data_IF_099117503654
#
_entry.id   IF_099117503654
#
_cell.length_a   1.000
_cell.length_b   1.000
_cell.length_c   1.000
_cell.angle_alpha   90.00
_cell.angle_beta   90.00
_cell.angle_gamma   90.00
#
_symmetry.space_group_name_H-M   'P 1'
#
loop_
_entity.id
_entity.type
_entity.pdbx_description
1 polymer ?
#
# COMPACT_ATOMS: atom_id res chain seq x y z
N UNK A 1 61.71 -12.41 27.32
CA UNK A 1 61.49 -13.02 26.17
C UNK A 1 59.88 -13.96 26.42
N UNK A 2 59.10 -12.65 26.67
CA UNK A 2 57.87 -13.86 26.47
C UNK A 2 57.76 -15.03 25.04
N UNK A 3 57.61 -16.04 25.45
CA UNK A 3 57.65 -17.46 24.79
C UNK A 3 56.37 -17.20 23.48
N UNK A 4 56.47 -17.89 22.74
CA UNK A 4 55.30 -17.72 21.89
C UNK A 4 54.05 -18.78 22.27
N UNK A 5 54.41 -19.82 23.11
CA UNK A 5 53.35 -20.08 23.47
C UNK A 5 52.61 -19.52 24.90
N UNK A 6 52.85 -18.18 25.11
CA UNK A 6 51.82 -17.55 26.13
C UNK A 6 51.40 -16.68 24.73
N UNK A 7 51.65 -15.72 23.64
CA UNK A 7 51.17 -15.53 22.57
C UNK A 7 49.93 -16.28 22.15
N UNK A 8 49.87 -17.71 21.86
CA UNK A 8 49.33 -18.57 21.13
C UNK A 8 47.72 -18.88 22.57
N UNK A 9 48.40 -18.34 23.53
CA UNK A 9 47.48 -18.70 24.63
C UNK A 9 46.41 -17.39 24.62
N UNK A 10 47.24 -16.47 24.67
CA UNK A 10 46.41 -15.37 25.18
C UNK A 10 45.33 -15.10 23.68
N UNK A 11 46.04 -15.35 22.52
CA UNK A 11 45.29 -15.42 21.02
C UNK A 11 44.06 -16.07 21.23
N UNK A 12 44.11 -17.48 21.31
CA UNK A 12 43.20 -18.40 21.53
C UNK A 12 41.96 -18.06 22.56
N UNK A 13 42.63 -17.25 24.29
CA UNK A 13 41.79 -16.96 24.72
C UNK A 13 40.87 -16.13 24.36
N UNK A 14 41.30 -14.93 23.82
CA UNK A 14 40.63 -13.71 23.16
C UNK A 14 39.61 -14.63 22.11
N UNK A 15 39.87 -15.03 21.17
CA UNK A 15 38.95 -15.49 20.39
C UNK A 15 37.92 -16.28 21.44
N UNK A 16 38.08 -17.66 22.38
CA UNK A 16 37.36 -18.27 23.05
C UNK A 16 36.63 -17.17 23.96
N UNK A 17 36.69 -15.88 24.48
CA UNK A 17 36.27 -14.77 25.36
C UNK A 17 35.27 -14.03 24.05
N UNK A 18 35.21 -13.76 23.16
CA UNK A 18 34.56 -13.25 22.19
C UNK A 18 33.20 -13.96 21.41
N UNK A 19 32.35 -13.43 22.86
CA UNK A 19 31.09 -14.54 22.14
C UNK A 19 30.39 -13.75 21.12
N UNK A 20 29.92 -14.77 20.35
CA UNK A 20 29.23 -14.61 19.13
C UNK A 20 28.60 -13.45 19.46
N UNK A 21 28.58 -11.79 18.86
CA UNK A 21 27.41 -11.18 18.20
C UNK A 21 26.17 -11.86 17.64
N UNK A 22 25.48 -12.69 18.25
CA UNK A 22 24.37 -12.90 17.93
C UNK A 22 23.97 -11.63 17.74
N UNK A 23 23.74 -10.82 16.33
CA UNK A 23 23.00 -10.21 16.01
C UNK A 23 21.29 -10.58 15.87
N UNK A 24 20.83 -10.20 16.87
CA UNK A 24 19.38 -10.88 17.17
C UNK A 24 18.60 -10.57 15.61
N UNK A 25 18.66 -11.09 15.30
CA UNK A 25 17.95 -11.68 13.51
C UNK A 25 16.70 -12.34 13.94
N UNK A 26 15.45 -11.03 14.80
CA UNK A 26 13.91 -11.88 14.83
C UNK A 26 13.42 -12.62 13.52
N UNK A 27 14.05 -13.02 13.18
CA UNK A 27 13.03 -14.23 12.08
C UNK A 27 11.64 -14.44 12.92
N UNK A 28 10.68 -13.69 12.86
CA UNK A 28 9.20 -13.64 12.87
C UNK A 28 9.10 -15.00 12.56
N UNK A 29 8.40 -16.25 13.20
CA UNK A 29 7.98 -16.96 13.03
C UNK A 29 6.61 -17.36 12.83
N UNK A 30 5.61 -18.05 12.00
CA UNK A 30 4.65 -18.23 11.94
C UNK A 30 4.19 -19.75 11.69
N UNK A 31 3.70 -20.67 12.64
CA UNK A 31 3.79 -21.79 11.91
C UNK A 31 4.67 -22.21 11.76
N UNK A 32 6.06 -22.55 12.63
CA UNK A 32 7.40 -23.39 12.33
C UNK A 32 7.59 -22.91 10.67
N UNK A 33 7.51 -21.91 9.75
CA UNK A 33 7.89 -21.34 9.09
C UNK A 33 8.52 -19.85 9.06
N UNK A 34 10.17 -19.54 8.69
CA UNK A 34 10.18 -18.47 8.41
C UNK A 34 9.64 -17.89 7.96
N UNK A 35 9.31 -16.63 8.57
CA UNK A 35 8.57 -15.25 7.98
C UNK A 35 9.55 -14.52 7.24
N UNK A 36 10.11 -14.40 6.44
CA UNK A 36 10.57 -13.80 5.28
C UNK A 36 9.66 -12.82 5.52
N UNK A 37 10.12 -11.78 6.33
CA UNK A 37 10.10 -10.40 6.44
C UNK A 37 10.46 -9.68 4.83
N UNK A 38 9.97 -9.96 3.89
CA UNK A 38 10.25 -9.11 2.66
C UNK A 38 9.83 -7.42 3.17
N UNK A 39 11.20 -6.73 3.34
CA UNK A 39 10.71 -5.31 4.33
C UNK A 39 10.01 -4.48 2.68
N UNK A 40 8.59 -4.56 3.88
CA UNK A 40 7.65 -3.80 2.61
C UNK A 40 8.00 -3.58 1.31
N UNK A 41 7.51 -4.00 0.02
CA UNK A 41 8.09 -3.13 -0.91
C UNK A 41 6.01 -3.01 -1.25
N UNK A 42 5.86 -2.42 -0.33
CA UNK A 42 4.22 -2.38 -0.75
C UNK A 42 3.74 -1.08 -0.68
N UNK A 43 4.00 -0.74 -1.69
CA UNK A 43 3.71 0.98 -2.53
C UNK A 43 5.23 1.56 -1.74
N UNK A 44 5.87 1.64 -3.09
CA UNK A 44 7.25 2.49 -2.24
C UNK A 44 7.22 3.86 -2.13
N UNK A 45 5.52 4.56 -2.12
CA UNK A 45 4.84 5.65 -1.57
C UNK A 45 3.84 5.54 -0.59
N UNK A 46 4.58 5.62 0.24
CA UNK A 46 3.70 5.81 1.75
C UNK A 46 3.23 7.58 2.08
N UNK A 47 2.60 8.04 1.36
CA UNK A 47 2.53 9.68 1.40
C UNK A 47 1.87 9.92 2.93
N UNK A 48 2.65 11.27 3.46
CA UNK A 48 2.23 11.73 4.65
C UNK A 48 0.57 12.05 4.77
N UNK A 49 -0.13 11.66 3.45
CA UNK A 49 -1.45 11.74 3.46
C UNK A 49 -2.25 10.73 4.19
N UNK A 50 -1.68 9.57 3.99
CA UNK A 50 -2.03 7.92 4.18
C UNK A 50 -2.14 7.65 5.69
N UNK A 51 -1.33 8.10 6.51
CA UNK A 51 -1.22 8.56 7.63
C UNK A 51 -1.69 9.58 8.19
N UNK A 52 -1.97 10.15 7.95
CA UNK A 52 -3.23 11.43 8.14
C UNK A 52 -4.41 11.10 8.49
N UNK A 53 -4.90 10.28 7.01
CA UNK A 53 -6.14 9.65 7.14
C UNK A 53 -6.69 8.21 7.60
N UNK A 54 -4.97 7.79 8.33
CA UNK A 54 -5.36 5.87 8.78
C UNK A 54 -6.02 6.90 10.73
N UNK A 55 -5.55 7.90 10.81
CA UNK A 55 -5.99 8.52 12.24
C UNK A 55 -7.47 8.35 12.46
N UNK A 56 -8.19 9.22 11.47
CA UNK A 56 -9.21 9.76 10.62
C UNK A 56 -9.93 9.12 10.53
N UNK A 57 -10.29 7.37 9.54
CA UNK A 57 -10.76 7.33 9.09
C UNK A 57 -10.13 5.35 8.84
N UNK A 58 -11.57 4.68 9.20
CA UNK A 58 -11.28 3.00 8.78
C UNK A 58 -11.00 2.92 7.52
N UNK A 59 -10.00 2.31 7.33
CA UNK A 59 -9.08 1.61 5.59
C UNK A 59 -10.19 0.60 5.15
N UNK A 60 -10.47 0.72 3.97
CA UNK A 60 -11.32 -0.89 3.21
C UNK A 60 -10.67 -1.26 1.86
N UNK A 61 -10.77 -2.64 1.94
CA UNK A 61 -9.73 -3.34 1.04
C UNK A 61 -10.79 -3.82 -0.18
N UNK A 62 -11.96 -2.85 -0.55
CA UNK A 62 -12.84 -2.94 -1.66
C UNK A 62 -12.12 -2.57 -2.81
N UNK A 63 -12.32 -2.66 -4.21
CA UNK A 63 -12.31 -2.40 -5.52
C UNK A 63 -12.43 -0.68 -5.20
N UNK A 64 -13.64 -0.09 -5.05
CA UNK A 64 -13.93 1.44 -4.81
C UNK A 64 -13.61 1.76 -3.34
N UNK A 65 -13.09 1.19 -2.72
CA UNK A 65 -13.33 2.06 -1.47
C UNK A 65 -11.90 2.84 -0.85
N UNK A 66 -11.35 3.53 -1.95
CA UNK A 66 -10.54 4.97 -1.89
C UNK A 66 -10.98 5.87 -2.10
N UNK A 67 -11.93 5.66 -3.45
CA UNK A 67 -12.70 6.48 -4.19
C UNK A 67 -14.11 7.11 -2.80
N UNK A 68 -14.73 6.12 -2.44
CA UNK A 68 -15.45 6.09 -1.12
C UNK A 68 -15.27 7.08 -0.38
N UNK A 69 -14.12 6.60 0.20
CA UNK A 69 -13.41 7.67 1.46
C UNK A 69 -13.33 8.89 0.65
N UNK A 70 -12.47 9.15 -0.15
CA UNK A 70 -12.24 10.37 -0.94
C UNK A 70 -13.59 11.23 -1.12
N UNK A 71 -14.79 10.33 -1.58
CA UNK A 71 -15.93 11.19 -1.87
C UNK A 71 -16.65 11.63 -0.28
N UNK A 72 -16.56 10.85 0.70
CA UNK A 72 -16.59 11.33 2.01
C UNK A 72 -16.02 12.26 2.74
N UNK A 73 -14.51 12.41 2.00
CA UNK A 73 -14.03 13.50 3.03
C UNK A 73 -14.34 14.74 2.29
N UNK A 74 -14.39 14.70 1.05
CA UNK A 74 -15.25 16.10 0.25
C UNK A 74 -16.04 16.22 1.00
N UNK A 75 -17.03 15.35 0.94
CA UNK A 75 -18.58 16.14 1.66
C UNK A 75 -18.44 16.23 3.07
N UNK A 76 -17.36 15.87 3.87
CA UNK A 76 -17.56 16.00 4.99
C UNK A 76 -16.79 17.41 5.28
N UNK A 77 -16.03 17.33 4.07
CA UNK A 77 -15.43 19.23 4.04
C UNK A 77 -15.82 20.41 4.28
N UNK A 78 -17.31 19.95 3.54
CA UNK A 78 -18.47 21.16 3.64
C UNK A 78 -18.61 21.90 4.86
N UNK A 79 -18.84 20.99 6.11
CA UNK A 79 -19.17 21.30 7.08
C UNK A 79 -17.97 22.56 7.82
N UNK A 80 -16.92 22.76 7.50
CA UNK A 80 -15.53 23.55 8.04
C UNK A 80 -15.63 24.86 7.05
N UNK A 81 -14.89 25.62 7.78
CA UNK A 81 -14.24 27.28 7.64
C UNK A 81 -13.51 26.80 5.65
N UNK A 82 -13.92 27.93 5.22
CA UNK A 82 -12.89 27.53 3.95
C UNK A 82 -11.52 26.70 4.14
N UNK A 83 -10.67 27.43 4.95
CA UNK A 83 -9.32 27.09 4.92
C UNK A 83 -9.29 25.57 5.26
N UNK A 84 -9.70 24.89 5.80
CA UNK A 84 -10.25 24.09 6.76
C UNK A 84 -10.20 22.73 5.14
N UNK A 85 -11.63 23.34 4.59
CA UNK A 85 -12.27 22.62 3.40
C UNK A 85 -11.65 22.40 2.46
N UNK A 86 -10.77 23.80 2.17
CA UNK A 86 -9.73 23.87 0.87
C UNK A 86 -8.65 22.35 1.14
N UNK A 87 -8.12 22.40 2.36
CA UNK A 87 -6.76 21.64 3.44
C UNK A 87 -7.88 19.98 2.68
N UNK A 88 -9.20 19.77 3.71
CA UNK A 88 -9.37 18.38 3.44
C UNK A 88 -10.02 18.05 1.92
N UNK A 89 -9.93 18.98 1.04
CA UNK A 89 -10.29 18.49 -0.53
C UNK A 89 -9.07 17.85 -1.01
N UNK A 90 -7.85 19.24 -0.58
CA UNK A 90 -6.77 18.51 -1.52
C UNK A 90 -6.18 16.90 -0.50
N UNK A 91 -6.42 16.99 0.35
CA UNK A 91 -6.00 15.54 0.86
C UNK A 91 -7.05 14.63 -0.14
N UNK A 92 -8.31 14.58 0.08
CA UNK A 92 -9.08 13.67 -1.11
C UNK A 92 -8.53 13.18 -1.94
N UNK A 93 -8.34 14.14 -2.81
CA UNK A 93 -7.73 14.34 -4.48
C UNK A 93 -6.22 13.73 -4.21
N UNK A 94 -4.87 14.06 -3.25
CA UNK A 94 -4.24 13.07 -3.36
C UNK A 94 -4.48 11.42 -3.06
N UNK A 95 -5.01 11.64 -2.15
CA UNK A 95 -5.42 10.22 -1.42
C UNK A 95 -6.08 9.08 -2.53
N UNK A 96 -6.45 10.10 -3.60
CA UNK A 96 -7.67 9.33 -4.96
C UNK A 96 -6.41 8.74 -5.74
N UNK A 97 -5.39 9.12 -5.63
CA UNK A 97 -4.39 9.11 -6.65
C UNK A 97 -3.29 8.20 -6.30
N UNK A 98 -3.19 8.05 -5.28
CA UNK A 98 -2.14 7.51 -4.18
C UNK A 98 -2.11 5.83 -4.24
N UNK A 99 -0.89 5.12 -4.43
CA UNK A 99 -1.01 3.66 -4.77
C UNK A 99 -1.96 3.10 -3.69
N UNK A 100 -2.42 1.94 -4.11
CA UNK A 100 -3.03 1.12 -3.03
C UNK A 100 -2.32 -0.07 -3.21
N UNK A 101 -2.38 -0.16 -1.78
CA UNK A 101 -1.26 -1.65 -1.50
C UNK A 101 -2.54 -3.03 -2.07
N UNK A 102 -1.74 -3.53 -2.74
CA UNK A 102 -1.47 -5.03 -3.23
C UNK A 102 -1.20 -6.05 -2.88
N UNK A 103 -1.30 -7.45 -2.01
CA UNK A 103 -0.83 -8.36 -1.81
C UNK A 103 0.28 -9.06 -3.09
N UNK A 104 1.78 -9.48 -2.90
CA UNK A 104 1.65 -9.88 -4.15
C UNK A 104 1.39 -11.51 -3.60
N UNK A 105 1.34 -12.08 -5.29
CA UNK A 105 0.99 -13.68 -5.55
C UNK A 105 2.49 -14.41 -4.80
N UNK A 106 2.25 -14.89 -3.29
CA UNK A 106 3.13 -16.05 -2.94
C UNK A 106 3.33 -17.29 -3.71
N UNK A 107 2.19 -17.58 -4.55
CA UNK A 107 2.32 -19.34 -5.16
C UNK A 107 3.48 -18.95 -6.12
N UNK A 108 3.85 -18.02 -6.98
CA UNK A 108 4.46 -18.33 -7.55
C UNK A 108 6.38 -17.81 -6.83
N UNK A 109 7.68 -18.12 -7.69
CA UNK A 109 8.26 -18.35 -7.31
C UNK A 109 9.32 -17.14 -8.04
N UNK A 110 9.76 -16.51 -8.31
CA UNK A 110 9.85 -15.04 -7.33
C UNK A 110 7.93 -15.20 -7.66
N UNK A 111 7.76 -14.59 -6.13
CA UNK A 111 6.02 -13.88 -6.10
C UNK A 111 6.19 -13.07 -7.00
N UNK A 112 4.94 -12.53 -7.51
CA UNK A 112 4.30 -11.69 -8.72
C UNK A 112 3.83 -10.74 -8.02
N UNK A 113 4.42 -9.25 -8.23
CA UNK A 113 3.89 -8.18 -8.13
C UNK A 113 2.68 -7.87 -8.95
N UNK A 114 1.27 -7.54 -8.36
CA UNK A 114 0.29 -7.09 -9.20
C UNK A 114 -0.35 -5.87 -8.47
N UNK A 115 -0.59 -5.14 -9.57
CA UNK A 115 -1.69 -4.19 -9.24
C UNK A 115 -2.97 -4.07 -8.50
N UNK A 116 -3.78 -2.82 -8.24
CA UNK A 116 -4.37 -2.98 -7.87
C UNK A 116 -6.10 -2.50 -9.30
N UNK A 117 -6.86 -3.91 -9.19
CA UNK A 117 -8.22 -3.40 -10.12
C UNK A 117 -9.17 -1.80 -9.69
N UNK A 118 -8.90 -0.95 -10.84
CA UNK A 118 -9.45 0.47 -11.14
C UNK A 118 -11.01 0.07 -10.54
N UNK A 119 -11.41 1.15 -9.54
CA UNK A 119 -12.62 1.56 -9.45
C UNK A 119 -13.61 1.98 -10.61
N UNK A 120 -14.75 1.02 -10.93
CA UNK A 120 -16.03 1.05 -12.20
C UNK A 120 -16.88 1.89 -12.02
N UNK A 121 -16.55 2.61 -10.50
CA UNK A 121 -18.05 3.51 -9.96
C UNK A 121 -17.40 4.53 -10.38
N UNK A 122 -18.13 6.28 -10.89
CA UNK A 122 -18.27 7.07 -11.00
C UNK A 122 -18.10 7.78 -9.79
N UNK A 123 -17.66 8.94 -9.95
CA UNK A 123 -16.93 9.59 -8.43
C UNK A 123 -18.85 10.21 -7.70
N UNK A 124 -18.43 10.37 -6.91
CA UNK A 124 -19.74 11.31 -6.33
C UNK A 124 -19.83 12.88 -6.58
N UNK A 125 -18.68 13.36 -6.26
CA UNK A 125 -17.91 14.54 -6.06
C UNK A 125 -17.23 15.25 -7.58
N UNK A 126 -17.42 15.91 -8.37
CA UNK A 126 -16.72 16.53 -9.24
C UNK A 126 -15.21 16.55 -10.02
N UNK A 127 -14.66 16.97 -8.16
CA UNK A 127 -13.40 17.08 -8.08
C UNK A 127 -12.90 15.57 -8.06
N UNK A 128 -12.85 14.46 -8.05
CA UNK A 128 -12.70 13.27 -8.27
C UNK A 128 -12.82 12.88 -9.71
N UNK A 129 -13.38 13.41 -10.63
CA UNK A 129 -13.78 13.25 -11.88
C UNK A 129 -12.58 12.94 -12.74
N UNK A 130 -12.17 11.86 -13.82
CA UNK A 130 -10.82 11.45 -14.22
C UNK A 130 -9.87 11.41 -13.16
N UNK A 131 -9.87 11.23 -12.03
CA UNK A 131 -8.84 10.86 -11.36
C UNK A 131 -8.63 9.33 -11.02
N UNK A 132 -7.55 8.61 -10.96
CA UNK A 132 -7.14 7.04 -10.98
C UNK A 132 -6.25 6.95 -9.83
N UNK A 133 -6.23 5.85 -8.75
CA UNK A 133 -5.58 5.33 -8.03
C UNK A 133 -3.70 5.53 -9.23
N UNK A 134 -3.28 5.45 -8.37
CA UNK A 134 -1.85 4.77 -8.71
C UNK A 134 -0.96 3.52 -9.02
N UNK A 135 -0.14 2.86 -9.96
CA UNK A 135 -0.24 1.86 -9.67
C UNK A 135 1.64 1.63 -9.42
N UNK A 136 1.78 0.66 -8.67
CA UNK A 136 3.57 0.78 -8.35
C UNK A 136 3.98 0.23 -10.19
N UNK A 137 5.34 1.28 -10.29
CA UNK A 137 5.77 0.89 -11.70
C UNK A 137 6.65 -0.15 -11.62
N UNK A 138 6.29 -0.92 -10.18
CA UNK A 138 7.30 -2.45 -10.64
C UNK A 138 6.64 -3.34 -10.36
N UNK A 139 5.58 -3.38 -10.37
CA UNK A 139 4.29 -4.51 -10.68
C UNK A 139 4.55 -4.87 -11.88
N UNK A 140 3.97 -5.68 -12.30
CA UNK A 140 3.78 -6.63 -13.68
C UNK A 140 2.75 -5.88 -14.72
N UNK A 141 2.54 -4.47 -15.55
CA UNK A 141 1.21 -4.39 -16.13
C UNK A 141 0.39 -5.12 -16.64
N UNK A 142 0.21 -6.32 -16.12
CA UNK A 142 -0.43 -6.87 -16.71
C UNK A 142 -0.91 -8.23 -16.33
N UNK A 143 -0.63 -7.99 -15.02
CA UNK A 143 -1.62 -8.53 -13.54
C UNK A 143 -1.77 -7.49 -12.73
N UNK A 144 -3.30 -7.97 -12.01
CA UNK A 144 -3.90 -7.08 -11.01
C UNK A 144 -4.44 -8.30 -10.43
N UNK A 145 -4.61 -7.54 -8.36
CA UNK A 145 -4.96 -8.39 -7.80
C UNK A 145 -6.42 -7.67 -7.93
N UNK A 146 -7.87 -8.59 -7.77
CA UNK A 146 -9.01 -8.69 -7.55
C UNK A 146 -9.13 -8.83 -6.00
N UNK A 147 -9.61 -7.81 -5.24
CA UNK A 147 -10.12 -7.61 -3.84
C UNK A 147 -11.57 -8.69 -3.47
N UNK A 148 -12.13 -8.66 -4.92
CA UNK A 148 -13.98 -9.49 -4.46
C UNK A 148 -13.10 -11.29 -5.02
N UNK A 149 -12.39 -11.51 -5.74
CA UNK A 149 -11.97 -13.31 -5.59
C UNK A 149 -10.54 -13.53 -4.72
N UNK A 150 -10.04 -12.35 -4.54
CA UNK A 150 -8.43 -12.56 -3.72
C UNK A 150 -7.79 -13.14 -4.77
N UNK A 151 -7.90 -13.15 -6.08
CA UNK A 151 -7.15 -13.71 -7.01
C UNK A 151 -6.60 -12.86 -8.05
N UNK A 152 -5.16 -13.25 -8.74
CA UNK A 152 -4.77 -12.08 -9.71
C UNK A 152 -5.34 -12.52 -10.81
N UNK A 153 -5.78 -11.37 -12.44
CA UNK A 153 -6.58 -11.27 -13.02
C UNK A 153 -5.71 -10.75 -14.14
N UNK A 154 -5.66 -10.77 -15.46
CA UNK A 154 -4.93 -10.65 -16.40
C UNK A 154 -6.24 -9.10 -17.01
N UNK A 155 -4.58 -8.03 -17.33
CA UNK A 155 -5.63 -6.96 -18.43
C UNK A 155 -6.18 -7.59 -18.98
N UNK A 156 -7.10 -6.92 -19.14
CA UNK A 156 -8.29 -7.17 -20.43
C UNK A 156 -9.33 -8.07 -19.66
N UNK A 157 -9.24 -9.34 -18.94
CA UNK A 157 -10.51 -10.18 -18.81
C UNK A 157 -11.34 -9.88 -18.02
N UNK A 158 -11.34 -8.16 -17.43
CA UNK A 158 -12.44 -7.85 -16.71
C UNK A 158 -12.55 -6.17 -16.59
N UNK A 159 -13.44 -5.27 -17.02
CA UNK A 159 -13.60 -3.96 -16.83
C UNK A 159 -12.99 -3.47 -15.91
N UNK A 160 -12.46 -3.62 -14.78
CA UNK A 160 -11.63 -2.96 -13.65
C UNK A 160 -10.25 -3.74 -13.97
N UNK A 161 -9.79 -3.63 -15.23
CA UNK A 161 -8.47 -3.90 -14.93
C UNK A 161 -7.95 -2.68 -16.09
N UNK A 162 -8.76 -1.70 -16.88
CA UNK A 162 -8.78 -0.33 -16.92
C UNK A 162 -9.14 0.08 -16.19
N UNK A 163 -8.82 1.72 -16.22
CA UNK A 163 -9.13 3.02 -16.06
C UNK A 163 -10.49 3.18 -15.72
N UNK A 164 -11.49 3.83 -15.74
CA UNK A 164 -13.51 3.89 -15.81
C UNK A 164 -13.10 5.39 -16.48
N UNK A 165 -13.63 5.20 -17.41
CA UNK A 165 -13.54 6.16 -18.36
C UNK A 165 -14.81 7.14 -18.25
N UNK A 166 -15.82 6.84 -17.46
CA UNK A 166 -17.13 7.71 -17.02
C UNK A 166 -16.44 9.12 -15.85
N UNK A 167 -17.50 10.09 -15.63
CA UNK A 167 -17.56 11.39 -14.68
C UNK A 167 -18.64 10.84 -13.88
N UNK A 168 -18.18 11.56 -12.62
CA UNK A 168 -19.23 11.92 -11.58
C UNK A 168 -20.38 11.74 -12.34
N UNK A 169 -21.87 10.98 -11.49
CA UNK A 169 -23.29 11.71 -12.10
C UNK A 169 -23.07 13.43 -11.95
N UNK A 170 -23.74 13.78 -12.97
CA UNK A 170 -24.26 15.25 -12.86
C UNK A 170 -25.37 14.87 -11.92
N UNK A 171 -25.06 15.55 -10.17
CA UNK A 171 -26.94 15.23 -9.64
C UNK A 171 -27.43 15.92 -9.81
N UNK A 172 -28.45 14.84 -11.39
CA UNK A 172 -29.80 15.55 -11.87
C UNK A 172 -30.38 16.10 -10.61
N UNK A 173 -30.66 17.09 -10.45
CA UNK A 173 -31.83 17.80 -9.64
C UNK A 173 -33.39 17.52 -10.08
N UNK A 174 -33.62 16.25 -9.85
CA UNK A 174 -35.07 16.51 -9.96
C UNK A 174 -35.39 17.04 -9.22
N UNK A 175 -36.37 18.43 -9.72
CA UNK A 175 -37.08 19.07 -8.85
C UNK A 175 -38.42 18.67 -9.33
N UNK A 176 -39.09 18.51 -8.27
CA UNK A 176 -40.45 17.84 -8.27
C UNK A 176 -41.13 18.60 -7.24
#
# INVERSE_FOLDING_TARGET
MLSIFHLAFLALALLSASEPILGREVWLERNNRAIQLNPRRFGQNHPAVLTKLRAACGGGQGECTQQDMADQIIDASKQFDAATQKNMLAIAIEYRQTEKNTPPDFKTKPPTLRNSVFCQKAPKNAELNGLVQAQDPANDPNVFFDPATQKSVKLGAQANTRPFDGKAASNATTSA
#
